data_IF_255157938226
#
_entry.id   IF_255157938226
#
_cell.length_a   1.000
_cell.length_b   1.000
_cell.length_c   1.000
_cell.angle_alpha   90.00
_cell.angle_beta   90.00
_cell.angle_gamma   90.00
#
_symmetry.space_group_name_H-M   'P 1'
#
loop_
_entity.id
_entity.type
_entity.pdbx_description
1 polymer ?
#
# COMPACT_ATOMS: atom_id res chain seq x y z
N UNK A 1 -17.80 54.91 -52.45
CA UNK A 1 -15.95 55.92 -51.98
C UNK A 1 -15.30 54.26 -50.81
N UNK A 2 -16.08 53.53 -50.80
CA UNK A 2 -15.52 52.53 -49.86
C UNK A 2 -14.99 51.09 -50.53
N UNK A 3 -15.87 50.97 -51.37
CA UNK A 3 -15.71 49.93 -53.00
C UNK A 3 -14.83 50.55 -53.77
N UNK A 4 -13.85 51.82 -54.09
CA UNK A 4 -12.93 51.96 -54.76
C UNK A 4 -11.81 51.63 -54.08
N UNK A 5 -12.06 52.28 -53.12
CA UNK A 5 -10.72 51.82 -52.13
C UNK A 5 -10.08 50.53 -51.98
N UNK A 6 -11.15 49.52 -51.73
CA UNK A 6 -10.76 48.29 -51.89
C UNK A 6 -10.37 47.54 -53.40
N UNK A 7 -10.99 48.11 -54.19
CA UNK A 7 -10.53 47.40 -55.62
C UNK A 7 -9.13 48.20 -55.93
N UNK A 8 -9.14 49.34 -55.58
CA UNK A 8 -7.42 50.01 -55.56
C UNK A 8 -6.45 49.27 -54.50
N UNK A 9 -7.16 48.78 -53.09
CA UNK A 9 -6.05 48.37 -53.16
C UNK A 9 -5.52 46.56 -53.73
N UNK A 10 -6.65 46.17 -53.72
CA UNK A 10 -6.49 44.56 -54.35
C UNK A 10 -5.59 44.86 -55.87
N UNK A 11 -5.78 45.77 -56.56
CA UNK A 11 -4.91 46.21 -57.90
C UNK A 11 -3.67 46.68 -57.53
N UNK A 12 -2.81 47.73 -56.53
CA UNK A 12 -1.94 47.61 -56.30
C UNK A 12 -1.02 46.26 -55.85
N UNK A 13 -1.41 45.55 -54.84
CA UNK A 13 -0.66 44.24 -54.31
C UNK A 13 -0.40 43.58 -55.49
N UNK A 14 -1.90 43.04 -57.05
CA UNK A 14 -1.25 42.35 -57.77
C UNK A 14 -0.02 42.97 -58.91
N UNK A 15 -0.30 43.96 -58.98
CA UNK A 15 0.95 44.78 -60.02
C UNK A 15 2.42 44.72 -59.38
N UNK A 16 2.16 44.36 -57.76
CA UNK A 16 3.51 44.33 -57.00
C UNK A 16 4.34 43.32 -56.80
N UNK A 17 3.55 42.11 -56.86
CA UNK A 17 4.29 40.54 -57.40
C UNK A 17 4.46 39.96 -58.48
N UNK A 18 5.92 39.80 -58.90
CA UNK A 18 5.78 38.83 -60.16
C UNK A 18 5.21 37.03 -59.54
N UNK A 19 4.78 37.13 -60.57
CA UNK A 19 4.36 35.52 -60.74
C UNK A 19 4.86 34.46 -59.82
N UNK A 20 6.28 34.50 -59.55
CA UNK A 20 7.03 33.48 -58.98
C UNK A 20 6.89 33.93 -57.00
N UNK A 21 6.92 35.42 -56.66
CA UNK A 21 6.76 36.05 -55.85
C UNK A 21 5.11 35.86 -54.95
N UNK A 22 4.47 35.90 -56.07
CA UNK A 22 3.01 35.33 -55.79
C UNK A 22 3.16 34.35 -54.99
N UNK A 23 3.40 32.96 -56.00
CA UNK A 23 3.33 31.70 -55.42
C UNK A 23 4.06 31.55 -54.39
N UNK A 24 5.43 31.92 -54.14
CA UNK A 24 6.19 32.05 -52.63
C UNK A 24 5.19 32.55 -51.64
N UNK A 25 4.72 33.21 -51.71
CA UNK A 25 3.71 33.95 -50.94
C UNK A 25 2.73 33.18 -50.15
N UNK A 26 1.45 32.71 -51.18
CA UNK A 26 0.80 31.73 -50.95
C UNK A 26 0.73 30.07 -50.51
N UNK A 27 2.76 29.92 -51.01
CA UNK A 27 3.14 28.76 -50.29
C UNK A 27 3.48 28.67 -48.96
N UNK A 28 3.92 29.79 -48.39
CA UNK A 28 4.40 30.63 -46.83
C UNK A 28 3.07 30.36 -46.03
N UNK A 29 1.71 31.01 -46.80
CA UNK A 29 0.50 31.29 -46.04
C UNK A 29 -0.05 30.10 -45.97
N UNK A 30 -0.26 28.92 -46.68
CA UNK A 30 -0.43 27.40 -46.57
C UNK A 30 0.72 26.16 -46.18
N UNK A 31 1.58 26.88 -45.91
CA UNK A 31 2.68 25.91 -44.78
C UNK A 31 2.03 26.49 -43.35
N UNK A 32 1.92 27.58 -43.23
CA UNK A 32 1.81 28.14 -41.89
C UNK A 32 0.37 27.76 -41.45
N UNK A 33 -1.14 27.58 -41.95
CA UNK A 33 -2.35 27.34 -42.20
C UNK A 33 -1.89 25.84 -42.09
N UNK A 34 -1.37 25.06 -42.16
CA UNK A 34 -1.06 23.88 -42.34
C UNK A 34 -0.16 23.23 -41.12
N UNK A 35 0.69 24.28 -40.35
CA UNK A 35 1.46 23.80 -39.44
C UNK A 35 0.59 24.17 -38.39
N UNK A 36 -0.35 25.53 -38.29
CA UNK A 36 -1.53 25.29 -37.45
C UNK A 36 -2.01 24.53 -36.87
N UNK A 37 -3.13 24.07 -38.37
CA UNK A 37 -3.71 22.58 -38.36
C UNK A 37 -2.88 21.31 -37.95
N UNK A 38 -1.98 21.13 -38.19
CA UNK A 38 -1.08 20.03 -37.46
C UNK A 38 -0.64 20.07 -35.84
N UNK A 39 -0.73 21.28 -35.82
CA UNK A 39 -0.46 21.26 -33.92
C UNK A 39 -2.04 21.25 -33.53
N UNK A 40 -2.62 21.54 -33.83
CA UNK A 40 -4.40 21.25 -33.27
C UNK A 40 -4.19 19.83 -33.64
N UNK A 41 -4.18 19.31 -34.18
CA UNK A 41 -4.52 17.65 -34.62
C UNK A 41 -3.85 16.85 -33.58
N UNK A 42 -1.87 17.46 -33.62
CA UNK A 42 -1.22 16.74 -32.54
C UNK A 42 -1.88 16.95 -30.78
N UNK A 43 -2.43 18.08 -30.39
CA UNK A 43 -2.65 18.46 -29.18
C UNK A 43 -4.20 17.59 -29.04
N UNK A 44 -5.37 17.13 -29.92
CA UNK A 44 -6.68 16.80 -29.69
C UNK A 44 -5.73 15.46 -29.85
N UNK A 45 -4.98 14.46 -30.25
CA UNK A 45 -4.61 13.62 -29.95
C UNK A 45 -3.88 13.23 -29.18
N UNK A 46 -2.75 14.08 -28.66
CA UNK A 46 -2.26 13.99 -27.54
C UNK A 46 -2.99 14.10 -25.82
N UNK A 47 -4.18 14.49 -26.04
CA UNK A 47 -5.33 14.77 -25.71
C UNK A 47 -6.59 13.36 -24.92
N UNK A 48 -6.50 12.93 -26.09
CA UNK A 48 -7.39 11.44 -26.54
C UNK A 48 -6.50 10.45 -26.13
N UNK A 49 -5.15 10.27 -26.55
CA UNK A 49 -3.98 9.46 -26.03
C UNK A 49 -4.40 9.49 -24.22
N UNK A 50 -4.33 10.85 -23.37
CA UNK A 50 -4.22 10.95 -22.16
C UNK A 50 -5.30 10.51 -21.63
N UNK A 51 -6.55 10.59 -22.04
CA UNK A 51 -7.51 10.17 -21.78
C UNK A 51 -7.85 8.26 -21.99
N UNK A 52 -7.68 8.51 -22.90
CA UNK A 52 -7.52 6.26 -22.96
C UNK A 52 -6.22 5.97 -22.15
N UNK A 53 -5.30 6.28 -21.67
CA UNK A 53 -4.41 5.45 -21.23
C UNK A 53 -4.50 5.74 -19.25
N UNK A 54 -5.55 6.77 -19.35
CA UNK A 54 -6.19 7.40 -17.92
C UNK A 54 -7.12 5.79 -17.66
N UNK A 55 -8.28 5.49 -18.81
CA UNK A 55 -9.21 5.14 -18.45
C UNK A 55 -8.70 3.47 -18.76
N UNK A 56 -7.59 3.24 -19.44
CA UNK A 56 -6.51 1.61 -19.13
C UNK A 56 -6.56 1.70 -17.79
N UNK A 57 -5.48 2.60 -17.34
CA UNK A 57 -4.93 2.28 -15.71
C UNK A 57 -5.77 2.35 -15.06
N UNK A 58 -6.90 2.67 -14.78
CA UNK A 58 -8.24 2.56 -13.76
C UNK A 58 -8.56 1.53 -14.05
N UNK A 59 -8.92 0.61 -15.07
CA UNK A 59 -9.30 -0.73 -15.09
C UNK A 59 -8.87 -1.71 -15.06
N UNK A 60 -7.22 -1.57 -15.14
CA UNK A 60 -5.63 -2.54 -14.75
C UNK A 60 -6.07 -2.08 -12.93
N UNK A 61 -6.06 -1.04 -12.60
CA UNK A 61 -6.23 -0.53 -10.91
C UNK A 61 -7.58 -1.88 -10.46
N UNK A 62 -8.69 -1.74 -11.00
CA UNK A 62 -9.84 -2.20 -10.53
C UNK A 62 -9.96 -3.62 -10.77
N UNK A 63 -9.36 -4.47 -11.89
CA UNK A 63 -8.93 -5.63 -12.02
C UNK A 63 -7.94 -6.35 -11.47
N UNK A 64 -6.99 -5.24 -11.00
CA UNK A 64 -5.86 -5.77 -9.96
C UNK A 64 -6.63 -6.11 -8.14
N UNK A 65 -7.43 -4.87 -7.79
CA UNK A 65 -7.77 -4.70 -6.29
C UNK A 65 -9.09 -5.39 -6.50
N UNK A 66 -9.71 -6.24 -7.32
CA UNK A 66 -10.61 -7.67 -7.48
C UNK A 66 -9.94 -8.76 -7.19
N UNK A 67 -9.04 -8.86 -7.93
CA UNK A 67 -8.18 -10.09 -7.59
C UNK A 67 -7.63 -10.86 -6.48
N UNK A 68 -6.72 -9.29 -5.90
CA UNK A 68 -5.91 -9.23 -4.39
C UNK A 68 -6.61 -8.90 -3.68
N UNK A 69 -8.17 -9.18 -3.16
CA UNK A 69 -8.56 -8.52 -2.41
C UNK A 69 -8.71 -9.61 -1.20
N UNK A 70 -8.65 -10.68 -0.97
CA UNK A 70 -8.17 -11.82 -0.13
C UNK A 70 -7.14 -12.12 0.99
N UNK A 71 -7.08 -11.68 2.23
CA UNK A 71 -6.58 -12.26 3.49
C UNK A 71 -5.57 -11.12 4.02
N UNK A 72 -6.21 -10.44 4.99
CA UNK A 72 -5.22 -9.36 5.95
C UNK A 72 -4.64 -10.57 6.95
N UNK A 73 -3.15 -10.04 7.51
CA UNK A 73 -2.42 -10.85 8.39
C UNK A 73 -2.63 -9.03 9.38
N UNK A 74 -1.90 -9.32 10.59
CA UNK A 74 -1.71 -8.40 11.78
C UNK A 74 -0.68 -8.62 11.87
N UNK A 75 0.23 -7.27 12.07
CA UNK A 75 1.64 -7.43 12.22
C UNK A 75 1.71 -6.80 14.28
N UNK A 76 2.10 -7.98 14.79
CA UNK A 76 2.84 -7.93 16.48
C UNK A 76 4.20 -8.14 16.42
N UNK A 77 4.55 -7.45 16.76
CA UNK A 77 6.12 -7.46 17.53
C UNK A 77 5.94 -8.66 18.56
N UNK A 78 4.84 -9.03 19.56
CA UNK A 78 4.45 -9.97 20.67
C UNK A 78 3.60 -10.91 19.70
N UNK A 79 3.60 -12.20 20.13
CA UNK A 79 3.16 -13.56 20.11
C UNK A 79 2.76 -13.74 21.53
N UNK A 80 1.41 -14.53 21.29
CA UNK A 80 0.73 -15.12 22.32
C UNK A 80 0.75 -16.33 22.37
N UNK A 81 1.22 -17.21 23.17
CA UNK A 81 1.03 -18.49 23.29
C UNK A 81 -0.10 -19.55 24.45
N UNK A 82 -0.79 -19.78 24.13
CA UNK A 82 -2.08 -20.21 25.09
C UNK A 82 -1.31 -21.46 25.31
N UNK A 83 -1.74 -21.22 27.49
CA UNK A 83 -1.19 -22.52 28.55
C UNK A 83 -2.85 -23.06 28.67
N UNK A 84 -2.64 -24.48 28.68
CA UNK A 84 -3.77 -25.13 29.27
C UNK A 84 -4.32 -24.58 30.51
N UNK A 85 -3.48 -24.36 31.41
CA UNK A 85 -3.91 -23.79 32.79
C UNK A 85 -2.74 -23.13 33.34
N UNK A 86 -2.67 -22.42 34.23
CA UNK A 86 -1.76 -21.38 35.03
C UNK A 86 -0.71 -21.89 35.81
N UNK A 87 -1.00 -23.20 36.31
CA UNK A 87 0.46 -23.95 36.71
C UNK A 87 1.37 -24.18 35.40
N UNK A 88 1.23 -24.33 34.72
CA UNK A 88 1.65 -24.24 33.46
C UNK A 88 2.77 -23.17 33.48
N UNK A 89 2.55 -21.78 34.15
CA UNK A 89 3.43 -21.24 34.19
C UNK A 89 4.79 -21.07 34.93
N UNK A 90 4.43 -21.90 36.30
CA UNK A 90 5.57 -22.35 37.16
C UNK A 90 6.33 -22.95 36.55
N UNK A 91 5.93 -24.21 35.66
CA UNK A 91 6.80 -25.05 35.29
C UNK A 91 7.76 -24.53 33.94
N UNK A 92 7.51 -23.34 33.27
CA UNK A 92 7.81 -22.60 32.40
C UNK A 92 9.18 -21.80 33.25
N UNK A 93 8.40 -21.41 34.14
CA UNK A 93 9.64 -20.30 35.03
C UNK A 93 10.42 -21.55 35.80
N UNK A 94 10.19 -22.39 36.01
CA UNK A 94 11.04 -23.69 36.74
C UNK A 94 11.53 -23.00 38.07
N UNK A 95 12.18 -23.87 38.40
CA UNK A 95 13.42 -23.88 40.31
C UNK A 95 14.31 -21.94 39.99
N UNK A 96 13.95 -21.24 40.70
CA UNK A 96 14.56 -19.98 40.46
C UNK A 96 14.77 -19.43 39.10
N UNK A 97 13.74 -19.52 38.11
CA UNK A 97 13.52 -19.06 36.70
C UNK A 97 15.09 -19.73 36.09
N UNK A 98 15.04 -20.92 36.20
CA UNK A 98 16.07 -21.43 35.25
C UNK A 98 15.83 -21.92 33.73
N UNK A 99 14.11 -22.50 34.05
CA UNK A 99 13.70 -22.78 32.66
C UNK A 99 13.64 -21.77 31.46
N UNK A 100 13.23 -20.55 32.55
CA UNK A 100 12.89 -19.23 31.37
C UNK A 100 14.05 -18.91 31.12
N UNK A 101 15.10 -18.62 31.50
CA UNK A 101 16.56 -18.23 31.28
C UNK A 101 17.09 -19.28 30.17
N UNK A 102 17.04 -19.90 29.93
CA UNK A 102 17.35 -20.80 28.76
C UNK A 102 16.58 -21.12 27.86
N UNK A 103 15.20 -20.55 28.23
CA UNK A 103 14.77 -20.37 26.50
C UNK A 103 15.15 -19.09 26.33
N UNK A 104 15.03 -17.99 27.10
CA UNK A 104 15.75 -16.43 26.35
C UNK A 104 16.49 -16.51 25.63
N UNK A 105 17.52 -16.98 26.59
CA UNK A 105 18.95 -17.51 26.50
C UNK A 105 19.52 -17.94 24.94
N UNK A 106 18.60 -18.72 24.42
CA UNK A 106 18.49 -19.91 23.65
C UNK A 106 17.99 -19.07 22.00
N UNK A 107 16.77 -18.40 22.47
CA UNK A 107 16.06 -18.25 21.65
C UNK A 107 16.20 -16.40 21.48
N UNK A 108 16.60 -15.45 22.17
CA UNK A 108 16.63 -14.53 22.30
C UNK A 108 15.34 -13.31 22.30
N UNK A 109 14.56 -14.27 22.80
CA UNK A 109 13.29 -13.59 22.62
C UNK A 109 12.85 -13.55 24.05
N UNK A 110 12.12 -12.37 24.54
CA UNK A 110 11.55 -12.46 25.92
C UNK A 110 10.47 -12.65 26.37
N UNK A 111 10.22 -13.57 27.50
CA UNK A 111 9.38 -14.41 27.79
C UNK A 111 8.77 -13.28 28.73
N UNK A 112 7.57 -12.74 28.82
CA UNK A 112 6.54 -11.74 29.41
C UNK A 112 5.57 -13.17 30.00
N UNK A 113 5.44 -12.86 31.36
CA UNK A 113 4.74 -14.05 32.52
C UNK A 113 3.94 -12.82 32.82
N UNK A 114 3.04 -12.52 32.77
CA UNK A 114 2.14 -11.58 33.50
C UNK A 114 0.93 -12.32 34.33
N UNK A 115 -0.31 -12.03 35.13
CA UNK A 115 -1.42 -12.21 35.64
C UNK A 115 -2.53 -12.53 34.25
N UNK A 116 -2.00 -12.11 32.96
CA UNK A 116 -2.99 -12.00 31.86
C UNK A 116 -3.39 -14.12 32.15
N UNK A 117 -4.84 -14.23 32.22
CA UNK A 117 -4.96 -16.10 32.30
C UNK A 117 -4.35 -16.91 31.17
N UNK A 118 -3.99 -17.97 31.89
CA UNK A 118 -3.17 -18.45 30.44
C UNK A 118 -2.59 -18.74 29.65
N UNK A 119 -1.79 -17.81 29.39
CA UNK A 119 -1.36 -17.32 28.20
C UNK A 119 0.24 -16.41 28.80
N UNK A 120 0.73 -16.91 28.24
CA UNK A 120 2.81 -16.33 28.05
C UNK A 120 2.75 -15.65 26.34
N UNK A 121 3.63 -14.14 26.94
CA UNK A 121 3.40 -13.37 26.34
C UNK A 121 4.98 -13.09 25.69
N UNK A 122 5.50 -13.28 24.14
CA UNK A 122 6.76 -13.88 23.57
C UNK A 122 6.97 -12.28 22.97
N UNK A 123 8.22 -11.57 23.24
CA UNK A 123 8.52 -10.50 23.06
C UNK A 123 10.27 -10.32 22.07
N UNK A 124 9.63 -9.74 20.80
CA UNK A 124 11.37 -10.20 19.86
C UNK A 124 10.75 -9.08 18.84
N UNK A 125 11.92 -8.38 18.62
CA UNK A 125 11.98 -7.60 17.54
C UNK A 125 12.28 -8.24 16.20
N UNK A 126 13.22 -9.74 16.40
CA UNK A 126 13.60 -10.52 15.38
C UNK A 126 11.98 -11.44 15.20
N UNK A 127 11.79 -11.50 13.91
CA UNK A 127 9.85 -12.23 13.97
C UNK A 127 10.56 -13.75 14.08
N UNK A 128 11.56 -14.47 13.10
CA UNK A 128 12.17 -15.27 12.97
C UNK A 128 12.15 -16.43 14.66
N UNK A 129 13.28 -15.30 14.82
CA UNK A 129 13.40 -15.96 16.60
C UNK A 129 12.13 -16.22 17.63
N UNK A 130 11.27 -15.08 17.26
CA UNK A 130 10.28 -14.99 18.03
C UNK A 130 8.92 -16.09 17.52
N UNK A 131 8.87 -16.75 16.29
CA UNK A 131 8.43 -17.94 15.40
C UNK A 131 9.16 -19.26 16.42
N UNK A 132 10.57 -19.41 16.08
CA UNK A 132 11.29 -20.03 16.61
C UNK A 132 10.82 -20.56 18.25
N UNK A 133 10.90 -19.45 19.23
CA UNK A 133 10.49 -19.58 20.79
C UNK A 133 8.77 -20.04 21.19
N UNK A 134 8.23 -19.18 19.88
CA UNK A 134 6.40 -19.91 19.94
C UNK A 134 6.32 -21.27 19.44
N UNK A 135 6.92 -21.65 18.50
CA UNK A 135 7.33 -23.28 18.16
C UNK A 135 7.65 -24.26 19.15
N UNK A 136 8.63 -24.07 19.74
CA UNK A 136 9.08 -24.75 20.80
C UNK A 136 8.31 -24.94 22.04
N UNK A 137 8.07 -23.17 22.52
CA UNK A 137 7.01 -23.24 23.76
C UNK A 137 6.21 -24.73 23.41
N UNK A 138 4.91 -24.14 22.58
CA UNK A 138 3.76 -25.09 22.64
C UNK A 138 4.06 -26.44 22.24
N UNK A 139 5.44 -27.01 21.37
CA UNK A 139 6.02 -28.59 21.01
C UNK A 139 6.18 -28.55 23.14
N UNK A 140 7.13 -28.14 23.74
CA UNK A 140 6.99 -28.36 25.27
C UNK A 140 6.09 -28.36 25.90
N UNK A 141 5.01 -27.65 25.87
CA UNK A 141 3.76 -27.59 26.76
C UNK A 141 2.91 -28.67 26.36
N UNK A 142 2.76 -28.98 24.91
CA UNK A 142 2.33 -30.22 24.70
C UNK A 142 3.05 -32.04 25.16
N UNK A 143 4.02 -31.66 24.89
CA UNK A 143 5.19 -32.74 25.50
C UNK A 143 4.92 -32.80 27.18
N UNK A 144 4.50 -31.94 27.77
CA UNK A 144 4.72 -31.58 29.37
C UNK A 144 5.73 -31.78 30.13
N UNK A 145 6.96 -32.28 29.36
CA UNK A 145 8.36 -32.07 30.25
C UNK A 145 9.35 -30.65 29.78
N UNK A 146 9.30 -29.69 30.87
CA UNK A 146 10.20 -28.75 30.75
C UNK A 146 11.42 -28.69 31.45
N UNK A 147 12.20 -29.05 31.20
CA UNK A 147 13.75 -28.90 31.48
C UNK A 147 14.65 -28.61 30.88
N UNK A 148 16.17 -27.85 31.24
CA UNK A 148 16.72 -27.54 30.32
C UNK A 148 17.45 -28.10 28.73
N UNK A 149 17.78 -29.22 29.41
CA UNK A 149 18.15 -30.56 28.20
C UNK A 149 17.03 -30.37 27.06
N UNK A 150 15.61 -30.55 27.60
CA UNK A 150 13.98 -30.50 26.64
C UNK A 150 14.15 -29.39 25.75
N UNK A 151 14.03 -27.86 26.71
CA UNK A 151 14.46 -27.09 25.94
C UNK A 151 15.19 -27.13 25.05
N UNK A 152 16.31 -26.68 25.05
CA UNK A 152 17.32 -27.40 23.90
C UNK A 152 16.86 -27.93 22.49
N UNK A 153 16.63 -29.37 23.23
CA UNK A 153 16.19 -30.01 21.63
C UNK A 153 15.15 -29.45 21.10
N UNK A 154 14.02 -28.91 21.66
CA UNK A 154 13.26 -28.44 21.15
C UNK A 154 13.05 -27.23 20.56
N UNK A 155 13.76 -26.39 20.56
CA UNK A 155 14.19 -25.10 20.28
C UNK A 155 14.90 -25.29 18.74
N UNK A 156 16.03 -25.93 19.28
CA UNK A 156 16.70 -26.95 17.95
C UNK A 156 15.57 -27.86 16.46
N UNK A 157 14.90 -28.34 17.77
CA UNK A 157 13.52 -28.92 16.30
C UNK A 157 12.87 -27.72 15.36
N UNK A 158 12.47 -26.46 17.11
CA UNK A 158 11.94 -25.96 16.42
C UNK A 158 12.57 -25.06 15.22
N UNK A 159 13.90 -24.53 14.93
CA UNK A 159 14.56 -23.93 14.30
C UNK A 159 14.51 -24.83 12.72
N UNK A 160 14.94 -25.77 12.96
CA UNK A 160 15.01 -27.04 11.66
C UNK A 160 13.76 -26.85 11.01
N UNK A 161 12.17 -26.35 11.88
CA UNK A 161 10.71 -26.57 11.17
C UNK A 161 11.09 -25.42 10.18
N UNK A 162 11.08 -24.01 10.90
CA UNK A 162 10.87 -22.77 10.42
C UNK A 162 12.14 -22.51 9.24
N UNK A 163 13.13 -23.00 9.41
CA UNK A 163 13.93 -23.07 8.70
C UNK A 163 13.42 -23.95 6.98
N UNK A 164 12.82 -25.48 7.27
CA UNK A 164 12.11 -25.76 6.26
C UNK A 164 10.99 -24.81 5.32
N UNK A 165 10.08 -24.38 6.65
CA UNK A 165 9.08 -23.55 6.16
C UNK A 165 9.82 -22.07 5.49
N UNK A 166 10.46 -21.45 6.12
CA UNK A 166 10.98 -20.40 4.91
C UNK A 166 11.68 -20.69 3.79
N UNK A 167 12.15 -22.03 3.52
CA UNK A 167 12.50 -22.32 2.60
C UNK A 167 11.41 -22.94 1.22
N UNK A 168 10.52 -23.60 1.69
CA UNK A 168 9.28 -23.99 1.03
C UNK A 168 8.61 -22.31 0.60
N UNK A 169 8.24 -21.85 1.89
CA UNK A 169 7.48 -20.27 1.06
C UNK A 169 8.31 -19.74 0.23
N UNK A 170 9.62 -19.65 0.30
CA UNK A 170 10.27 -18.87 -0.92
C UNK A 170 10.22 -19.23 -2.43
N UNK A 171 10.26 -20.73 -2.13
CA UNK A 171 10.08 -21.76 -3.01
C UNK A 171 8.47 -21.60 -4.06
N UNK A 172 7.73 -21.80 -2.95
CA UNK A 172 6.27 -21.31 -3.49
C UNK A 172 5.77 -20.10 -4.19
N UNK A 173 6.79 -18.57 -3.59
CA UNK A 173 6.61 -17.33 -3.84
C UNK A 173 6.87 -17.35 -5.44
N UNK A 174 8.15 -17.80 -5.17
CA UNK A 174 8.74 -17.64 -6.41
C UNK A 174 8.25 -18.44 -7.85
N UNK A 175 7.78 -19.45 -7.99
CA UNK A 175 6.86 -20.73 -8.39
C UNK A 175 5.44 -19.54 -8.72
N UNK A 176 4.45 -19.08 -7.92
CA UNK A 176 3.35 -18.18 -7.91
C UNK A 176 3.63 -16.83 -8.35
N UNK A 177 4.91 -16.60 -8.90
CA UNK A 177 5.23 -15.37 -9.15
C UNK A 177 5.14 -15.43 -10.97
N UNK A 178 5.84 -16.81 -10.94
CA UNK A 178 6.01 -16.99 -12.47
C UNK A 178 7.45 -16.35 -12.76
N UNK A 179 8.47 -16.81 -11.41
CA UNK A 179 10.04 -15.89 -12.13
C UNK A 179 10.78 -17.39 -12.01
N UNK A 180 11.18 -17.34 -12.69
CA UNK A 180 12.68 -18.11 -12.86
C UNK A 180 14.50 -17.97 -12.80
N UNK A 181 14.74 -19.07 -12.03
CA UNK A 181 16.23 -18.83 -12.22
C UNK A 181 16.55 -17.80 -10.95
N UNK A 182 16.28 -17.42 -9.68
CA UNK A 182 16.49 -16.87 -8.46
C UNK A 182 17.72 -17.52 -7.82
N UNK A 183 18.58 -17.15 -7.54
CA UNK A 183 19.68 -17.65 -6.66
C UNK A 183 19.41 -18.06 -5.47
N UNK A 184 19.40 -19.75 -5.14
CA UNK A 184 18.64 -20.16 -3.53
C UNK A 184 18.80 -19.14 -2.60
N UNK A 185 19.64 -18.33 -2.06
CA UNK A 185 19.81 -17.81 -1.05
C UNK A 185 18.68 -16.45 -1.55
N UNK A 186 18.39 -15.99 -2.21
CA UNK A 186 17.89 -14.92 -2.10
C UNK A 186 16.18 -15.35 -2.37
N UNK A 187 15.88 -17.15 -2.79
CA UNK A 187 14.83 -17.66 -2.45
C UNK A 187 14.14 -17.61 -0.97
N UNK A 188 15.37 -17.95 -0.50
CA UNK A 188 15.26 -18.09 1.16
C UNK A 188 15.07 -16.90 1.94
N UNK A 189 15.80 -16.09 1.33
CA UNK A 189 15.45 -14.17 2.04
C UNK A 189 14.67 -13.88 1.68
N UNK A 190 13.64 -14.19 0.50
CA UNK A 190 11.82 -13.89 0.32
C UNK A 190 11.16 -14.58 1.41
N UNK A 191 11.39 -16.06 1.51
CA UNK A 191 10.71 -17.01 2.55
C UNK A 191 10.84 -16.26 3.66
N UNK A 192 11.68 -15.85 4.23
CA UNK A 192 11.52 -14.73 5.48
C UNK A 192 10.93 -13.76 5.42
N UNK A 193 10.06 -13.04 4.41
CA UNK A 193 9.39 -12.21 4.57
C UNK A 193 8.04 -12.37 4.46
N UNK A 194 7.93 -13.84 4.90
CA UNK A 194 6.62 -14.19 5.32
C UNK A 194 6.52 -14.14 7.13
N UNK A 195 7.33 -13.50 7.47
CA UNK A 195 7.30 -13.08 9.00
C UNK A 195 7.30 -12.05 9.40
N UNK A 196 8.15 -11.45 8.86
CA UNK A 196 8.45 -9.79 8.54
C UNK A 196 6.52 -9.08 7.74
N UNK A 197 6.37 -7.53 8.70
CA UNK A 197 5.17 -7.28 8.50
C UNK A 197 5.59 -5.80 8.12
N UNK A 198 5.18 -4.69 7.14
CA UNK A 198 5.64 -3.47 7.40
C UNK A 198 4.28 -2.73 6.77
N UNK A 199 3.58 -1.83 7.89
CA UNK A 199 2.56 -1.28 7.93
C UNK A 199 1.80 -1.54 7.81
N UNK A 200 1.30 -2.59 8.69
CA UNK A 200 0.45 -4.02 8.79
C UNK A 200 -0.09 -4.41 7.25
N UNK A 201 1.08 -4.73 6.45
CA UNK A 201 1.06 -5.99 5.38
C UNK A 201 2.08 -6.62 4.83
N UNK A 202 1.91 -7.91 5.39
CA UNK A 202 2.80 -8.93 4.96
C UNK A 202 3.71 -8.71 4.49
N UNK A 203 5.28 -8.57 4.19
CA UNK A 203 5.85 -7.87 3.08
C UNK A 203 5.80 -9.13 2.04
N UNK A 204 6.15 -10.62 2.11
CA UNK A 204 6.07 -11.98 1.37
C UNK A 204 4.68 -11.41 0.54
N UNK A 205 3.63 -11.35 1.23
CA UNK A 205 2.13 -10.94 -0.03
C UNK A 205 2.45 -9.74 -0.63
N UNK A 206 2.83 -8.73 -0.32
CA UNK A 206 3.26 -7.14 -0.23
C UNK A 206 4.23 -7.53 -1.71
N UNK A 207 5.11 -8.23 -1.90
CA UNK A 207 6.10 -8.46 -2.72
C UNK A 207 5.41 -9.24 -4.04
N UNK A 208 4.64 -9.82 -3.91
CA UNK A 208 3.92 -11.07 -4.64
C UNK A 208 3.05 -10.03 -5.70
N UNK A 209 2.05 -9.29 -4.78
CA UNK A 209 0.90 -8.39 -5.56
C UNK A 209 2.11 -7.52 -6.22
N UNK A 210 3.00 -6.84 -5.92
CA UNK A 210 3.43 -6.08 -6.37
C UNK A 210 4.58 -6.33 -7.73
N UNK A 211 4.86 -7.82 -7.43
CA UNK A 211 5.22 -8.55 -8.92
C UNK A 211 4.34 -8.52 -10.39
N UNK A 212 2.96 -8.96 -9.43
CA UNK A 212 1.64 -9.09 -10.40
C UNK A 212 1.20 -7.92 -11.41
N UNK A 213 1.53 -6.74 -10.27
CA UNK A 213 0.53 -5.58 -11.22
C UNK A 213 1.70 -4.74 -11.76
N UNK A 214 2.82 -5.38 -11.57
CA UNK A 214 3.99 -4.55 -12.40
C UNK A 214 4.64 -5.60 -13.22
N UNK A 215 4.57 -6.59 -13.51
CA UNK A 215 4.05 -7.33 -14.63
C UNK A 215 2.62 -7.46 -16.09
N UNK A 216 1.55 -6.96 -14.76
CA UNK A 216 0.26 -6.76 -15.57
C UNK A 216 0.55 -5.20 -16.55
N UNK A 217 1.22 -4.30 -15.64
CA UNK A 217 1.66 -2.96 -16.55
C UNK A 217 2.62 -3.21 -17.50
N UNK A 218 3.54 -3.94 -17.11
CA UNK A 218 4.73 -4.08 -18.32
C UNK A 218 3.57 -4.71 -20.14
N UNK A 219 2.99 -5.81 -19.60
CA UNK A 219 2.41 -6.65 -20.64
C UNK A 219 1.34 -5.76 -21.22
N UNK A 220 0.36 -4.72 -20.66
CA UNK A 220 -0.28 -3.64 -21.11
C UNK A 220 0.77 -2.87 -22.23
N UNK A 221 1.56 -2.49 -22.04
CA UNK A 221 2.72 -1.30 -22.43
C UNK A 221 3.41 -2.30 -23.47
N UNK A 222 3.05 -3.42 -23.76
CA UNK A 222 4.03 -4.54 -24.52
C UNK A 222 4.77 -4.71 -24.60
N UNK A 223 5.33 -4.90 -23.10
CA UNK A 223 6.96 -5.24 -22.80
C UNK A 223 6.54 -6.70 -22.41
N UNK A 224 8.38 -7.69 -22.44
CA UNK A 224 8.15 -8.44 -21.49
C UNK A 224 7.81 -8.08 -20.09
N UNK A 225 6.92 -9.02 -19.32
CA UNK A 225 6.88 -8.77 -18.02
C UNK A 225 7.82 -9.83 -17.31
N UNK A 226 8.59 -10.36 -17.76
CA UNK A 226 9.47 -11.40 -16.92
C UNK A 226 10.35 -10.58 -16.00
N UNK A 227 11.13 -9.61 -16.17
CA UNK A 227 11.83 -8.54 -15.26
C UNK A 227 11.02 -8.19 -14.76
N UNK A 228 9.64 -7.45 -14.61
CA UNK A 228 9.07 -6.22 -14.57
C UNK A 228 8.35 -7.40 -12.91
N UNK A 229 8.13 -8.48 -12.82
CA UNK A 229 7.67 -9.08 -12.50
C UNK A 229 9.02 -9.73 -11.28
N UNK A 230 9.84 -9.90 -11.78
CA UNK A 230 11.13 -10.38 -10.98
C UNK A 230 11.58 -8.92 -9.98
N UNK A 231 11.97 -7.94 -10.70
CA UNK A 231 11.71 -6.80 -9.50
C UNK A 231 10.86 -6.34 -8.79
N UNK A 232 9.55 -6.52 -9.16
CA UNK A 232 8.76 -6.63 -8.14
C UNK A 232 8.80 -7.31 -7.05
N UNK A 233 9.23 -8.79 -7.63
CA UNK A 233 9.11 -9.67 -6.46
C UNK A 233 10.28 -9.12 -5.12
N UNK A 234 11.38 -8.65 -5.75
CA UNK A 234 12.82 -8.70 -4.73
C UNK A 234 12.78 -7.28 -4.47
N UNK A 235 11.73 -5.97 -4.66
CA UNK A 235 11.92 -4.67 -4.42
C UNK A 235 12.56 -4.35 -3.21
N UNK A 236 11.65 -5.36 -1.89
CA UNK A 236 11.87 -5.20 -0.72
C UNK A 236 12.31 -6.38 -0.19
N UNK A 237 13.72 -6.78 -0.87
CA UNK A 237 14.16 -8.25 -0.08
C UNK A 237 15.07 -7.49 1.21
N UNK A 238 15.30 -6.66 1.02
CA UNK A 238 16.27 -5.76 2.25
C UNK A 238 15.81 -6.08 3.37
N UNK A 239 14.22 -6.21 3.87
CA UNK A 239 13.51 -6.33 5.01
C UNK A 239 13.40 -7.57 5.22
N UNK A 240 14.32 -8.64 4.96
CA UNK A 240 14.23 -9.83 5.53
C UNK A 240 15.40 -9.71 6.37
N UNK A 241 16.57 -8.82 6.14
CA UNK A 241 17.44 -8.61 7.33
C UNK A 241 18.02 -7.89 7.64
N UNK A 242 16.81 -6.13 7.53
CA UNK A 242 17.44 -4.95 8.15
C UNK A 242 17.47 -5.21 9.58
N UNK A 243 17.11 -6.19 10.07
CA UNK A 243 17.27 -5.90 12.14
C UNK A 243 18.73 -6.73 12.07
N UNK A 244 19.47 -7.41 11.09
CA UNK A 244 20.37 -7.64 11.66
C UNK A 244 21.70 -7.07 11.09
N UNK A 245 21.63 -6.22 10.11
CA UNK A 245 22.39 -5.52 9.21
C UNK A 245 21.99 -3.94 9.39
N UNK A 246 23.46 -3.20 9.53
CA UNK A 246 23.33 -1.52 9.10
C UNK A 246 23.21 -1.25 7.97
N UNK A 247 21.84 -0.09 7.59
CA UNK A 247 21.87 0.49 6.61
C UNK A 247 20.05 0.30 6.12
N UNK A 248 19.68 1.43 5.15
CA UNK A 248 18.63 1.16 5.03
C UNK A 248 17.90 -0.42 3.90
N UNK A 249 16.72 -1.07 3.88
CA UNK A 249 16.22 -1.92 3.47
C UNK A 249 16.85 -1.68 1.78
N UNK A 250 16.81 -0.30 1.28
CA UNK A 250 17.07 -0.46 -0.08
C UNK A 250 18.37 -0.56 -0.37
N UNK A 251 19.49 -0.39 0.39
CA UNK A 251 20.90 -0.34 0.08
C UNK A 251 21.12 -1.63 0.68
N UNK A 252 20.37 -2.68 1.88
CA UNK A 252 20.69 -3.54 1.97
C UNK A 252 20.22 -4.77 0.72
N UNK A 253 18.92 -4.48 0.11
CA UNK A 253 18.74 -4.95 -1.26
C UNK A 253 19.24 -4.72 -2.27
N UNK A 254 20.07 -3.68 -2.50
CA UNK A 254 20.81 -3.33 -3.73
C UNK A 254 22.39 -4.12 -3.81
N UNK A 255 22.28 -4.45 -2.79
CA UNK A 255 23.80 -5.13 -2.09
C UNK A 255 23.38 -6.51 -2.50
N UNK A 256 22.66 -7.05 -1.57
CA UNK A 256 21.65 -8.47 -1.70
C UNK A 256 22.47 -8.77 -3.25
N UNK A 257 20.99 -7.90 -4.14
CA UNK A 257 20.88 -8.32 -5.29
C UNK A 257 22.40 -8.16 -6.50
N UNK A 258 22.97 -7.12 -5.88
CA UNK A 258 24.41 -7.26 -6.53
C UNK A 258 25.41 -8.38 -6.30
N UNK A 259 25.09 -9.00 -5.06
CA UNK A 259 26.19 -10.05 -4.29
C UNK A 259 25.56 -11.49 -5.05
N UNK A 260 24.39 -11.61 -5.45
CA UNK A 260 23.80 -12.42 -6.03
C UNK A 260 23.44 -12.64 -7.38
N UNK A 261 24.22 -11.43 -8.26
CA UNK A 261 24.24 -11.37 -9.75
C UNK A 261 22.84 -11.24 -10.47
N UNK A 262 22.02 -10.30 -9.82
CA UNK A 262 21.31 -10.05 -10.37
C UNK A 262 20.70 -8.91 -11.57
N UNK A 263 20.06 -8.91 -12.34
CA UNK A 263 20.02 -7.84 -13.77
C UNK A 263 20.26 -6.53 -13.20
N UNK A 264 20.76 -5.83 -13.69
CA UNK A 264 21.03 -3.84 -13.39
C UNK A 264 19.59 -3.72 -13.29
N UNK A 265 18.57 -3.76 -14.62
CA UNK A 265 17.48 -3.00 -14.17
C UNK A 265 16.62 -3.49 -13.19
N UNK A 266 16.62 -4.79 -12.28
CA UNK A 266 16.67 -5.28 -11.26
C UNK A 266 16.61 -4.54 -10.08
N UNK A 267 17.97 -4.41 -9.73
CA UNK A 267 18.83 -3.49 -8.79
C UNK A 267 18.30 -2.08 -9.44
N UNK A 268 18.28 -1.60 -10.56
CA UNK A 268 17.97 -0.38 -10.49
C UNK A 268 16.26 0.26 -10.07
N UNK A 269 15.66 -0.87 -10.04
CA UNK A 269 14.14 -1.17 -9.73
C UNK A 269 14.61 -1.02 -8.25
N UNK A 270 14.90 -1.77 -7.60
CA UNK A 270 15.22 -2.05 -5.95
C UNK A 270 15.63 -1.00 -5.67
N UNK A 271 16.82 -0.03 -6.51
CA UNK A 271 17.30 0.83 -5.61
C UNK A 271 16.48 2.92 -5.83
N UNK A 272 15.19 2.58 -6.82
CA UNK A 272 14.31 3.74 -6.78
C UNK A 272 13.19 3.72 -6.54
N UNK A 273 12.77 2.44 -5.70
CA UNK A 273 11.16 2.07 -5.53
C UNK A 273 10.65 3.63 -4.30
N UNK A 274 11.49 3.68 -3.93
CA UNK A 274 10.49 4.87 -2.92
C UNK A 274 11.34 6.07 -3.35
N UNK A 275 11.71 6.42 -4.94
CA UNK A 275 12.02 7.72 -5.27
C UNK A 275 13.17 8.45 -4.68
N UNK A 276 14.01 7.74 -4.11
CA UNK A 276 15.65 8.12 -3.63
C UNK A 276 16.35 8.34 -5.00
N UNK A 277 16.07 7.64 -5.76
CA UNK A 277 16.95 7.61 -6.98
C UNK A 277 15.90 7.62 -8.18
N UNK A 278 16.20 8.35 -8.99
CA UNK A 278 15.28 8.93 -10.23
C UNK A 278 15.24 7.50 -10.78
N UNK A 279 14.04 7.26 -11.23
CA UNK A 279 13.57 5.98 -12.04
C UNK A 279 13.66 6.07 -13.82
N UNK A 280 14.33 5.40 -13.63
CA UNK A 280 15.54 6.32 -15.41
C UNK A 280 15.09 4.43 -16.16
N UNK A 281 14.33 3.70 -16.10
CA UNK A 281 13.80 2.62 -16.26
C UNK A 281 12.63 2.58 -16.35
N UNK A 282 11.69 2.40 -17.52
CA UNK A 282 10.13 1.86 -17.24
C UNK A 282 10.34 0.57 -16.41
N UNK A 283 10.77 -0.36 -16.74
CA UNK A 283 10.45 -0.90 -15.09
C UNK A 283 10.65 -0.60 -14.24
N UNK A 284 11.56 0.42 -13.30
CA UNK A 284 11.59 0.58 -12.09
C UNK A 284 10.36 1.59 -12.12
N UNK A 285 10.10 2.53 -12.40
CA UNK A 285 8.63 3.30 -12.90
C UNK A 285 7.63 1.92 -13.15
N UNK A 286 7.60 1.14 -13.04
CA UNK A 286 6.18 0.18 -12.93
C UNK A 286 6.39 -0.41 -11.58
N UNK A 287 7.27 -0.54 -11.19
CA UNK A 287 7.82 -1.48 -9.48
C UNK A 287 7.00 -0.21 -8.63
N UNK A 288 8.08 1.02 -9.06
CA UNK A 288 7.66 2.19 -7.96
C UNK A 288 6.16 2.26 -7.94
N UNK A 289 5.16 2.65 -8.96
CA UNK A 289 3.62 2.54 -9.50
C UNK A 289 3.12 1.19 -8.51
N UNK A 290 3.18 -0.05 -8.69
CA UNK A 290 2.89 -1.44 -8.06
C UNK A 290 3.24 -0.78 -6.55
N UNK A 291 4.12 -0.90 -6.04
CA UNK A 291 4.47 -0.62 -4.74
C UNK A 291 3.13 0.55 -4.24
N UNK A 292 3.31 1.50 -4.88
CA UNK A 292 2.31 2.65 -4.35
C UNK A 292 0.46 2.28 -4.60
N UNK A 293 0.55 1.62 -5.69
CA UNK A 293 -0.68 0.58 -5.43
C UNK A 293 -1.10 -0.13 -4.96
N UNK A 294 0.29 -1.51 -4.52
CA UNK A 294 -0.07 -2.15 -3.28
C UNK A 294 -0.28 -1.56 -1.58
N UNK A 295 0.21 -0.31 -1.72
CA UNK A 295 -0.09 0.22 -0.34
C UNK A 295 -0.93 0.90 -0.14
N UNK A 296 -1.39 1.43 -1.50
CA UNK A 296 -2.49 2.44 -1.21
C UNK A 296 -4.23 2.13 -1.06
N UNK A 297 -4.12 0.49 -1.67
CA UNK A 297 -5.44 -0.15 -1.64
C UNK A 297 -5.90 -0.55 -0.37
N UNK A 298 -7.42 -0.14 -0.64
CA UNK A 298 -8.28 -0.42 0.89
C UNK A 298 -8.23 -1.93 1.31
N UNK A 299 -7.43 -1.37 2.79
CA UNK A 299 -7.84 -2.93 4.15
C UNK A 299 -5.75 -3.28 3.67
N UNK A 300 -5.29 -2.72 2.52
CA UNK A 300 -4.26 -3.37 2.46
C UNK A 300 -2.83 -3.22 3.63
N UNK A 301 -2.96 -1.44 4.24
CA UNK A 301 -2.80 -1.02 5.67
C UNK A 301 -3.68 -1.43 7.01
N UNK A 302 -3.50 -1.89 7.75
CA UNK A 302 -4.04 -1.96 9.36
C UNK A 302 -3.94 -0.33 9.96
N UNK A 303 -4.97 0.00 9.95
CA UNK A 303 -4.70 1.64 10.48
C UNK A 303 -4.54 1.10 11.85
N UNK A 304 -3.57 1.42 12.57
CA UNK A 304 -3.36 1.63 14.31
C UNK A 304 -4.53 1.99 14.76
N UNK A 305 -5.17 1.36 15.78
CA UNK A 305 -6.15 1.39 16.27
C UNK A 305 -6.57 2.91 17.13
N UNK A 306 -5.19 3.34 17.09
CA UNK A 306 -5.37 5.10 17.65
C UNK A 306 -5.45 6.12 16.31
N UNK A 307 -4.99 5.85 15.32
CA UNK A 307 -5.12 6.93 14.45
C UNK A 307 -6.59 6.15 13.74
N UNK A 308 -7.56 4.75 13.56
CA UNK A 308 -8.63 5.12 13.60
C UNK A 308 -9.36 6.10 14.23
N UNK A 309 -9.61 5.61 15.79
CA UNK A 309 -10.18 6.68 16.60
C UNK A 309 -9.81 8.03 16.25
N UNK A 310 -8.91 8.14 15.96
CA UNK A 310 -7.93 10.16 15.99
C UNK A 310 -9.17 10.32 14.75
N UNK A 311 -9.51 9.71 13.51
CA UNK A 311 -9.83 10.03 12.45
C UNK A 311 -11.41 9.80 12.79
N UNK A 312 -11.54 8.89 13.33
CA UNK A 312 -13.69 9.31 13.54
C UNK A 312 -13.71 10.63 14.54
N UNK A 313 -12.71 10.72 15.58
CA UNK A 313 -13.13 12.26 16.73
C UNK A 313 -12.64 13.29 15.75
N UNK A 314 -12.18 13.32 14.49
CA UNK A 314 -11.69 14.34 13.76
C UNK A 314 -12.99 14.79 12.99
N UNK A 315 -13.56 13.30 12.33
CA UNK A 315 -14.58 13.66 11.34
C UNK A 315 -16.05 14.05 12.20
N UNK A 316 -15.99 13.67 12.98
CA UNK A 316 -17.05 13.68 14.07
C UNK A 316 -16.96 15.96 14.67
N UNK A 317 -15.46 15.87 14.98
CA UNK A 317 -15.38 17.39 15.28
C UNK A 317 -15.58 18.66 14.21
N UNK A 318 -15.26 17.80 13.05
CA UNK A 318 -15.50 18.60 11.55
C UNK A 318 -16.70 18.84 11.47
N UNK A 319 -17.46 17.80 11.50
CA UNK A 319 -18.88 18.14 11.31
C UNK A 319 -19.75 18.62 12.52
N UNK A 320 -19.52 18.58 14.04
CA UNK A 320 -19.66 19.07 15.07
C UNK A 320 -19.26 20.89 14.96
N UNK A 321 -18.32 21.15 13.93
CA UNK A 321 -17.63 22.62 13.94
C UNK A 321 -18.93 23.34 13.21
N UNK A 322 -20.01 23.03 12.47
CA UNK A 322 -21.31 24.11 12.19
C UNK A 322 -22.20 24.33 13.01
N UNK A 323 -22.64 25.29 12.56
CA UNK A 323 -23.95 26.34 13.45
C UNK A 323 -24.75 24.96 12.91
N UNK A 324 -25.63 24.77 14.15
CA UNK A 324 -26.72 24.17 13.89
C UNK A 324 -26.88 22.42 14.09
N UNK A 325 -25.55 22.27 14.34
CA UNK A 325 -25.16 20.82 14.68
C UNK A 325 -25.65 20.64 16.13
N UNK A 326 -26.25 20.00 16.80
CA UNK A 326 -26.57 19.07 17.81
C UNK A 326 -25.36 18.23 18.06
N UNK A 327 -25.54 17.29 17.40
CA UNK A 327 -24.17 15.64 17.61
C UNK A 327 -23.94 15.02 16.00
N UNK A 328 -22.39 14.95 16.24
CA UNK A 328 -22.45 13.96 15.11
C UNK A 328 -21.96 12.56 15.50
N UNK A 329 -22.05 11.56 14.83
CA UNK A 329 -21.37 10.12 15.02
C UNK A 329 -20.77 9.71 13.88
N UNK A 330 -19.75 9.18 14.05
CA UNK A 330 -19.07 8.42 12.38
C UNK A 330 -19.44 6.84 12.95
N UNK A 331 -19.92 6.66 12.22
CA UNK A 331 -20.64 5.07 11.73
C UNK A 331 -19.83 4.07 10.63
N UNK A 332 -20.23 2.61 10.31
CA UNK A 332 -19.81 2.14 9.61
C UNK A 332 -17.89 2.04 9.66
N UNK A 333 -17.40 2.07 10.53
CA UNK A 333 -16.22 2.64 10.32
C UNK A 333 -15.43 3.34 9.69
N UNK A 334 -16.11 5.02 10.29
CA UNK A 334 -15.89 6.18 9.31
C UNK A 334 -16.42 6.54 7.80
N UNK A 335 -16.99 5.29 7.34
CA UNK A 335 -18.03 5.19 5.80
C UNK A 335 -19.37 6.11 6.01
N UNK A 336 -19.93 6.53 7.00
CA UNK A 336 -21.02 7.46 7.14
C UNK A 336 -20.91 8.42 8.48
N UNK A 337 -20.90 9.41 8.57
CA UNK A 337 -21.12 10.83 9.59
C UNK A 337 -23.02 11.10 9.55
N UNK A 338 -23.36 10.89 10.81
CA UNK A 338 -24.86 11.02 11.01
C UNK A 338 -24.68 12.43 12.12
N UNK A 339 -25.18 13.19 11.41
CA UNK A 339 -25.67 14.54 12.08
C UNK A 339 -26.99 15.08 12.23
N UNK A 340 -27.35 14.82 13.86
CA UNK A 340 -28.52 15.49 14.28
C UNK A 340 -28.12 17.33 14.20
N UNK A 341 -29.42 18.16 13.53
CA UNK A 341 -29.63 19.17 13.68
C UNK A 341 -30.42 19.72 14.28
N UNK A 342 -30.07 20.96 15.01
CA UNK A 342 -31.34 21.61 15.83
C UNK A 342 -32.48 21.78 14.98
N UNK A 343 -33.60 21.49 15.16
CA UNK A 343 -35.01 21.71 14.33
C UNK A 343 -35.22 23.18 14.21
N UNK A 344 -35.09 24.16 15.80
CA UNK A 344 -35.31 25.57 15.30
C UNK A 344 -34.28 26.52 14.71
N UNK A 345 -32.98 26.15 14.52
CA UNK A 345 -32.07 26.53 13.92
C UNK A 345 -32.27 26.37 12.36
N UNK A 346 -31.74 24.79 12.15
CA UNK A 346 -32.04 24.28 10.48
C UNK A 346 -33.20 24.12 9.78
N UNK A 347 -33.59 24.33 8.98
CA UNK A 347 -35.05 24.14 7.97
C UNK A 347 -34.48 23.21 7.49
N UNK A 348 -35.74 22.30 6.57
CA UNK A 348 -35.44 21.40 5.30
C UNK A 348 -34.74 21.91 4.19
N UNK A 349 -34.75 23.07 3.57
CA UNK A 349 -34.64 23.99 2.51
C UNK A 349 -32.49 23.82 3.04
N UNK A 350 -32.25 24.04 4.39
CA UNK A 350 -31.19 24.59 5.00
C UNK A 350 -30.01 23.69 4.79
N UNK A 351 -30.82 21.87 4.79
CA UNK A 351 -30.33 20.48 5.23
C UNK A 351 -29.13 20.13 4.23
N UNK A 352 -29.28 20.26 2.67
CA UNK A 352 -29.16 20.08 1.76
C UNK A 352 -27.72 21.06 1.29
N UNK A 353 -27.66 22.23 1.04
CA UNK A 353 -26.72 23.02 1.33
C UNK A 353 -25.71 22.74 2.67
N UNK A 354 -26.16 22.48 3.41
CA UNK A 354 -25.04 21.81 5.19
C UNK A 354 -24.18 20.88 4.80
N UNK A 355 -25.29 19.71 4.43
CA UNK A 355 -24.54 18.44 3.63
C UNK A 355 -23.31 18.67 2.86
N UNK A 356 -23.33 20.13 1.52
CA UNK A 356 -22.52 20.08 0.90
C UNK A 356 -21.37 20.91 1.66
N UNK A 357 -21.81 21.80 2.32
CA UNK A 357 -20.53 22.51 2.84
C UNK A 357 -19.91 21.59 4.19
N UNK A 358 -20.38 20.31 4.45
CA UNK A 358 -19.78 19.47 5.43
C UNK A 358 -18.70 18.99 4.93
N UNK A 359 -19.07 18.50 3.66
CA UNK A 359 -18.48 17.47 2.40
C UNK A 359 -17.53 18.06 2.19
N UNK A 360 -17.66 19.40 2.06
CA UNK A 360 -16.41 20.30 1.09
C UNK A 360 -14.97 20.28 2.54
N UNK A 361 -15.58 20.62 3.54
CA UNK A 361 -14.60 21.04 4.91
C UNK A 361 -13.60 19.05 5.26
N UNK A 362 -14.77 18.38 4.79
CA UNK A 362 -14.33 16.76 5.51
C UNK A 362 -12.85 16.81 4.35
N UNK A 363 -13.36 16.91 2.53
CA UNK A 363 -12.51 16.81 1.69
C UNK A 363 -11.33 17.87 2.13
N UNK A 364 -11.34 18.66 2.55
CA UNK A 364 -10.30 19.71 2.48
C UNK A 364 -9.43 19.79 3.63
N UNK A 365 -9.80 18.96 4.58
CA UNK A 365 -8.86 18.90 6.08
C UNK A 365 -8.95 17.33 6.53
N UNK A 366 -9.12 16.18 6.25
CA UNK A 366 -9.11 15.17 5.90
C UNK A 366 -9.12 14.16 4.82
N UNK A 367 -7.65 13.37 5.39
CA UNK A 367 -7.10 12.28 4.21
C UNK A 367 -8.18 11.17 4.42
N UNK A 368 -9.02 10.42 3.68
CA UNK A 368 -9.56 9.11 3.62
C UNK A 368 -10.06 8.31 2.85
N UNK A 369 -9.64 6.89 2.29
CA UNK A 369 -10.05 5.88 1.75
C UNK A 369 -11.30 5.50 1.25
N UNK A 370 -11.63 6.21 0.48
CA UNK A 370 -13.16 6.08 -0.03
C UNK A 370 -13.90 6.97 0.23
N UNK A 371 -15.19 6.53 0.18
CA UNK A 371 -16.36 7.71 -0.24
C UNK A 371 -17.15 7.70 1.24
N UNK A 372 -17.02 9.27 1.88
CA UNK A 372 -18.21 9.11 3.04
C UNK A 372 -19.33 9.33 2.54
N UNK A 373 -20.16 9.02 3.61
CA UNK A 373 -21.38 9.80 3.40
C UNK A 373 -21.88 10.45 4.14
N UNK A 374 -22.39 11.92 4.36
CA UNK A 374 -22.60 12.27 5.33
C UNK A 374 -24.35 12.54 5.16
N UNK A 375 -24.58 11.93 6.43
CA UNK A 375 -26.28 12.13 6.26
C UNK A 375 -26.90 12.96 7.73
N UNK A 376 -27.69 13.97 7.31
CA UNK A 376 -27.99 15.15 8.24
C UNK A 376 -29.85 14.46 8.45
N UNK A 377 -29.60 14.40 9.83
CA UNK A 377 -31.17 13.85 10.16
C UNK A 377 -31.34 15.31 10.96
N UNK A 378 -32.92 15.48 10.99
CA UNK A 378 -33.68 16.89 11.35
C UNK A 378 -34.94 15.80 11.92
N UNK A 379 -34.73 15.81 13.67
CA UNK A 379 -35.71 15.60 14.37
C UNK A 379 -36.84 16.12 15.14
N UNK A 380 -37.88 15.99 15.05
CA UNK A 380 -39.09 16.94 15.86
C UNK A 380 -40.28 15.60 16.45
N UNK A 381 -40.10 15.88 17.66
CA UNK A 381 -40.70 15.01 18.67
C UNK A 381 -41.62 15.64 19.42
N UNK A 382 -43.10 15.27 19.50
CA UNK A 382 -43.94 15.33 20.49
C UNK A 382 -44.58 14.50 21.63
N UNK A 383 -44.65 14.81 22.73
CA UNK A 383 -44.91 14.00 23.63
C UNK A 383 -46.48 14.29 24.03
N UNK A 384 -47.30 13.48 23.92
CA UNK A 384 -48.59 13.41 24.72
C UNK A 384 -49.34 12.24 25.67
N UNK A 385 -49.31 12.39 26.97
CA UNK A 385 -49.67 11.09 27.85
C UNK A 385 -51.36 11.58 27.77
N UNK A 386 -51.92 9.85 27.66
CA UNK A 386 -53.11 9.56 27.69
C UNK A 386 -52.95 9.42 28.89
N UNK A 387 -54.39 10.02 29.92
CA UNK A 387 -55.07 9.49 31.14
C UNK A 387 -55.85 8.42 31.40
#
# INVERSE_FOLDING_TARGET
>A
EILRCLVGSEMCIRDSYTAEQAKSYLLSQLEDELAHEKSVKIMEYTEQLKDEADEKARNIISLAIQRLAAEQVAEATISVVPLPNDEMKGRIIGREGRNIRAIETLTGVDLIIDDTPEAITLSSFEPVRREVARIALEKLISDGRIHPARIEEMIEKARREVDATIKHDGERAVLEAGVHNIHPELVRLLGRLRYRTSYGQNVLNHSLEVSYLAGMMASELGMDPTIAKRAGLLHDIGKSIDHEVEGTHVQIGVDLARKYKEHDAVIHAIQAHHGDVEAKTVVACLVQAADALSAARPGARRENVENYIKRLEKLEEVASSFEGVESSYAIQAGREVRIMVKPEVINDERMLPLAREICKKIEEELEYPGQIKVNIIRESRAVNYAK
#
